data_IF_161395592770
#
_entry.id   IF_161395592770
#
_cell.length_a   1.000
_cell.length_b   1.000
_cell.length_c   1.000
_cell.angle_alpha   90.00
_cell.angle_beta   90.00
_cell.angle_gamma   90.00
#
_symmetry.space_group_name_H-M   'P 1'
#
loop_
_entity.id
_entity.type
_entity.pdbx_description
1 polymer ?
#
# COMPACT_ATOMS: atom_id res chain seq x y z
N UNK A 1 13.46 -50.67 39.17
CA UNK A 1 13.84 -49.69 39.13
C UNK A 1 12.87 -48.68 38.06
N UNK A 2 11.45 -49.06 37.58
CA UNK A 2 10.87 -48.53 37.02
C UNK A 2 9.95 -47.48 36.81
N UNK A 3 10.21 -46.91 38.18
CA UNK A 3 9.58 -45.65 38.34
C UNK A 3 10.40 -44.19 38.56
N UNK A 4 11.62 -44.02 37.89
CA UNK A 4 12.48 -43.57 38.04
C UNK A 4 12.32 -42.76 36.51
N UNK A 5 11.64 -43.35 35.25
CA UNK A 5 11.99 -42.80 34.17
C UNK A 5 10.54 -41.86 33.80
N UNK A 6 9.49 -42.03 34.39
CA UNK A 6 8.33 -41.26 34.23
C UNK A 6 8.44 -40.57 34.50
N UNK A 7 9.14 -39.66 35.93
CA UNK A 7 9.34 -37.74 36.10
C UNK A 7 10.12 -37.59 35.12
N UNK A 8 11.01 -37.67 34.19
CA UNK A 8 11.55 -37.24 33.59
C UNK A 8 11.27 -36.57 32.48
N UNK A 9 9.92 -37.34 31.74
CA UNK A 9 9.29 -36.91 30.51
C UNK A 9 7.77 -35.98 31.00
N UNK A 10 7.45 -35.61 32.05
CA UNK A 10 6.70 -34.78 32.77
C UNK A 10 7.34 -33.24 32.35
N UNK A 11 8.78 -33.16 32.62
CA UNK A 11 9.46 -31.91 33.26
C UNK A 11 9.79 -31.44 31.56
N UNK A 12 9.42 -31.98 30.50
CA UNK A 12 10.35 -31.53 28.92
C UNK A 12 9.05 -31.01 28.49
N UNK A 13 8.11 -31.80 28.49
CA UNK A 13 6.42 -31.19 28.27
C UNK A 13 6.17 -29.49 29.26
N UNK A 14 6.54 -28.94 29.82
CA UNK A 14 6.21 -28.06 30.42
C UNK A 14 6.92 -26.65 30.30
N UNK A 15 7.78 -27.37 29.49
CA UNK A 15 8.75 -26.10 29.03
C UNK A 15 8.77 -25.48 27.54
N UNK A 16 7.97 -26.32 27.10
CA UNK A 16 7.35 -25.99 25.34
C UNK A 16 6.20 -25.13 25.24
N UNK A 17 5.52 -25.42 26.33
CA UNK A 17 4.45 -24.24 26.28
C UNK A 17 4.51 -23.33 26.95
N UNK A 18 5.28 -22.25 27.72
CA UNK A 18 5.74 -21.50 27.76
C UNK A 18 6.39 -20.48 26.86
N UNK A 19 7.10 -20.75 26.00
CA UNK A 19 7.75 -20.07 24.28
C UNK A 19 6.77 -19.35 23.85
N UNK A 20 5.39 -19.80 23.84
CA UNK A 20 4.47 -19.63 22.85
C UNK A 20 3.73 -18.07 23.21
N UNK A 21 4.02 -17.38 24.34
CA UNK A 21 3.02 -16.33 24.89
C UNK A 21 3.79 -14.86 24.81
N UNK A 22 4.77 -15.20 23.51
CA UNK A 22 4.92 -13.92 23.15
C UNK A 22 4.11 -13.04 22.90
N UNK A 23 3.60 -11.81 23.43
CA UNK A 23 2.09 -11.18 23.12
C UNK A 23 2.15 -11.07 21.62
N UNK A 24 1.48 -11.22 20.91
CA UNK A 24 1.59 -10.24 19.40
C UNK A 24 1.48 -8.75 19.70
N UNK A 25 2.31 -8.29 19.60
CA UNK A 25 2.77 -6.83 19.67
C UNK A 25 1.22 -6.36 18.45
N UNK A 26 0.22 -6.50 18.49
CA UNK A 26 -0.34 -6.01 17.16
C UNK A 26 0.13 -4.50 16.72
N UNK A 27 0.47 -4.66 15.71
CA UNK A 27 1.07 -3.38 14.66
C UNK A 27 0.41 -2.55 14.40
N UNK A 28 -0.14 -1.97 15.39
CA UNK A 28 -1.09 -0.77 15.40
C UNK A 28 -1.16 -0.03 14.30
N UNK A 29 -1.81 -0.53 12.88
CA UNK A 29 -1.46 0.21 11.29
C UNK A 29 -2.30 1.04 11.28
N UNK A 30 -1.86 2.49 11.64
CA UNK A 30 -2.73 3.39 10.86
C UNK A 30 -3.22 3.73 10.14
N UNK A 31 -3.74 4.69 8.89
CA UNK A 31 -3.57 4.83 7.20
C UNK A 31 -2.89 4.14 6.77
N UNK A 32 -3.02 3.27 5.41
CA UNK A 32 -2.25 2.43 4.78
C UNK A 32 -2.55 2.67 3.35
N UNK A 33 -1.51 2.91 2.59
CA UNK A 33 -1.45 2.96 0.85
C UNK A 33 -1.61 1.67 0.30
N UNK A 34 -2.96 1.21 -0.06
CA UNK A 34 -3.17 0.23 -0.67
C UNK A 34 -3.02 0.09 -1.96
N UNK A 35 -2.70 0.54 -3.08
CA UNK A 35 -2.16 0.90 -4.34
C UNK A 35 -2.18 2.23 -4.49
N UNK A 36 -1.32 2.49 -5.41
CA UNK A 36 -0.97 3.34 -6.43
C UNK A 36 -0.81 3.24 -8.00
N UNK A 37 -1.85 3.73 -8.65
CA UNK A 37 -2.07 3.61 -10.40
C UNK A 37 -1.34 5.02 -10.68
N UNK A 38 -0.99 4.85 -11.91
CA UNK A 38 -0.30 5.64 -12.58
C UNK A 38 -0.69 6.00 -14.11
N UNK A 39 -1.58 6.92 -14.51
CA UNK A 39 -2.27 7.12 -15.85
C UNK A 39 -1.77 7.90 -16.67
N UNK A 40 -1.32 8.53 -18.21
CA UNK A 40 -1.16 9.16 -18.85
C UNK A 40 -2.60 10.16 -18.69
N UNK A 41 -2.18 11.26 -18.72
CA UNK A 41 -3.62 12.69 -18.94
C UNK A 41 -2.56 13.97 -18.97
N UNK A 42 -2.92 14.66 -19.96
CA UNK A 42 -2.66 15.40 -21.06
C UNK A 42 -1.08 16.02 -20.67
N UNK A 43 -0.24 15.02 -21.43
CA UNK A 43 0.82 14.75 -21.65
C UNK A 43 1.35 15.15 -20.37
N UNK A 44 1.44 14.65 -18.76
CA UNK A 44 1.73 14.23 -17.92
C UNK A 44 0.86 13.27 -17.25
N UNK A 45 0.94 12.86 -16.12
CA UNK A 45 0.54 11.13 -15.77
C UNK A 45 -0.14 12.00 -13.85
N UNK A 46 -1.04 11.26 -13.67
CA UNK A 46 -2.05 10.96 -12.88
C UNK A 46 -1.33 9.83 -11.92
N UNK A 47 -1.28 10.20 -10.31
CA UNK A 47 -1.12 9.31 -9.62
C UNK A 47 -2.02 9.08 -8.27
N UNK A 48 -2.49 8.27 -8.12
CA UNK A 48 -3.84 7.97 -7.82
C UNK A 48 -3.26 6.40 -6.72
N UNK A 49 -3.70 7.39 -5.52
CA UNK A 49 -3.69 6.73 -4.06
C UNK A 49 -4.69 6.29 -3.36
N UNK A 50 -5.03 4.96 -3.24
CA UNK A 50 -5.84 4.18 -2.73
C UNK A 50 -5.60 4.29 -1.19
N UNK A 51 -6.33 4.57 -0.06
CA UNK A 51 -6.08 4.66 1.24
C UNK A 51 -7.21 3.98 1.91
N UNK A 52 -6.61 3.03 2.97
CA UNK A 52 -7.63 2.25 3.80
C UNK A 52 -7.86 2.91 5.23
N UNK A 53 -8.35 2.68 6.02
CA UNK A 53 -8.27 2.63 7.56
C UNK A 53 -8.83 1.05 7.83
N UNK A 54 -7.70 0.98 8.89
CA UNK A 54 -7.26 -0.52 9.22
C UNK A 54 -8.69 -0.60 10.27
N UNK A 55 -9.02 -2.27 10.55
CA UNK A 55 -9.76 -2.39 11.57
C UNK A 55 -9.44 -1.91 13.23
N UNK A 56 -8.29 -1.82 13.85
CA UNK A 56 -7.97 -1.06 14.65
C UNK A 56 -7.76 0.27 14.99
N UNK A 57 -8.22 1.07 13.31
CA UNK A 57 -8.02 2.30 13.79
C UNK A 57 -9.60 2.75 13.26
N UNK A 58 -9.25 4.44 14.13
CA UNK A 58 -10.09 5.15 14.02
C UNK A 58 -9.99 6.66 13.56
N UNK A 59 -10.93 6.88 12.45
CA UNK A 59 -10.48 8.34 11.92
C UNK A 59 -11.17 9.53 12.36
N UNK A 60 -10.45 10.37 12.95
CA UNK A 60 -10.90 11.77 13.71
C UNK A 60 -10.38 12.75 12.78
N UNK A 61 -11.83 14.38 13.13
CA UNK A 61 -10.71 15.37 12.50
C UNK A 61 -9.29 15.92 13.25
N UNK A 62 -8.87 16.04 11.87
CA UNK A 62 -6.95 16.19 12.75
C UNK A 62 -6.41 15.38 12.16
N UNK A 63 -6.96 14.00 11.90
CA UNK A 63 -5.56 12.95 11.35
C UNK A 63 -5.73 12.98 10.43
N UNK A 64 -4.25 12.65 10.22
CA UNK A 64 -3.73 12.64 8.66
C UNK A 64 -2.86 11.72 7.97
N UNK A 65 -2.38 12.28 6.63
CA UNK A 65 -1.21 10.65 6.33
C UNK A 65 -0.13 12.07 5.58
N UNK A 66 0.89 11.38 4.95
CA UNK A 66 1.77 12.23 4.24
C UNK A 66 2.45 11.62 3.51
N UNK A 67 2.54 11.79 2.27
CA UNK A 67 3.79 11.23 0.84
C UNK A 67 4.44 11.98 0.85
N UNK A 68 5.83 11.50 1.29
CA UNK A 68 7.15 12.45 1.00
C UNK A 68 7.51 12.24 -0.54
N UNK A 69 8.57 13.65 -1.26
CA UNK A 69 9.03 13.55 -1.98
C UNK A 69 8.37 13.69 -3.18
N UNK A 70 7.41 14.23 -3.53
CA UNK A 70 6.37 13.93 -4.78
C UNK A 70 6.71 14.26 -5.52
N UNK A 71 7.70 13.81 -6.89
CA UNK A 71 8.43 15.09 -7.74
C UNK A 71 7.68 15.28 -8.60
N UNK A 72 7.89 16.24 -9.49
CA UNK A 72 7.65 17.26 -10.79
C UNK A 72 5.61 17.71 -10.53
N UNK A 73 5.33 17.81 -9.29
CA UNK A 73 4.05 18.01 -9.24
C UNK A 73 3.47 19.37 -9.94
N UNK A 74 2.26 19.16 -10.68
CA UNK A 74 1.75 20.04 -11.28
C UNK A 74 0.87 20.80 -10.78
N UNK A 75 1.34 22.14 -10.51
CA UNK A 75 0.94 23.03 -9.81
C UNK A 75 -1.05 23.00 -9.92
N UNK A 76 -1.49 22.86 -8.26
CA UNK A 76 -3.21 23.03 -8.42
C UNK A 76 -3.62 21.14 -8.98
N UNK A 77 -3.36 20.57 -9.15
CA UNK A 77 -3.54 19.17 -9.24
C UNK A 77 -3.84 18.32 -8.53
N UNK A 78 -3.62 18.81 -7.00
CA UNK A 78 -3.86 17.72 -5.95
C UNK A 78 -5.49 17.63 -5.34
N UNK A 79 -5.87 16.64 -5.40
CA UNK A 79 -7.55 16.28 -5.04
C UNK A 79 -7.13 15.21 -4.11
N UNK A 80 -8.58 15.69 -3.19
CA UNK A 80 -8.55 14.63 -1.86
C UNK A 80 -10.38 14.53 -2.07
N UNK A 81 -10.62 13.11 -1.75
CA UNK A 81 -12.37 13.08 -1.09
C UNK A 81 -12.57 13.72 -0.40
N UNK A 82 -13.81 13.89 -0.42
CA UNK A 82 -15.02 14.84 0.46
C UNK A 82 -14.34 14.56 2.04
N UNK A 83 -14.64 15.97 2.98
CA UNK A 83 -14.12 15.42 4.46
C UNK A 83 -12.60 15.78 4.26
N UNK A 84 -11.79 15.80 3.34
CA UNK A 84 -10.12 15.81 3.47
C UNK A 84 -9.68 17.01 2.96
N UNK A 85 -8.90 17.63 3.32
CA UNK A 85 -8.51 18.94 3.05
C UNK A 85 -6.75 18.52 2.70
N UNK A 86 -5.70 19.39 1.92
CA UNK A 86 -4.50 19.40 1.75
C UNK A 86 -3.50 19.89 1.68
N UNK A 87 -2.31 19.82 1.90
CA UNK A 87 -1.18 20.70 1.65
C UNK A 87 -0.18 20.67 0.90
N UNK A 88 0.79 20.95 0.29
CA UNK A 88 2.04 20.64 0.00
C UNK A 88 2.96 21.67 -0.01
N UNK A 89 3.35 21.28 1.14
CA UNK A 89 4.67 22.01 1.41
C UNK A 89 6.13 21.20 1.42
N UNK A 90 7.41 21.66 1.16
CA UNK A 90 8.32 21.11 1.23
C UNK A 90 8.95 20.08 2.58
N UNK A 91 8.03 20.71 3.64
CA UNK A 91 8.50 19.92 4.75
C UNK A 91 7.34 20.00 5.21
N UNK A 92 6.35 18.43 5.36
CA UNK A 92 5.48 17.94 5.83
C UNK A 92 5.17 17.89 6.98
N UNK A 93 3.59 17.94 7.70
CA UNK A 93 3.40 17.10 9.24
C UNK A 93 4.16 15.76 9.21
N UNK A 94 4.94 15.71 10.27
CA UNK A 94 5.47 14.44 10.40
C UNK A 94 4.92 13.53 11.80
N UNK A 95 3.90 12.61 11.76
CA UNK A 95 3.68 12.12 13.34
C UNK A 95 4.67 12.23 14.70
N UNK A 96 4.22 12.58 15.76
CA UNK A 96 5.02 11.68 16.54
C UNK A 96 6.08 10.48 16.59
N UNK A 97 7.20 10.31 16.94
CA UNK A 97 7.95 8.65 17.52
C UNK A 97 8.42 8.00 15.56
N UNK A 98 7.71 9.05 14.59
CA UNK A 98 8.11 8.13 13.50
C UNK A 98 9.24 9.12 12.55
N UNK A 99 10.35 8.81 12.10
CA UNK A 99 11.14 10.00 11.05
C UNK A 99 11.72 9.05 9.99
N UNK A 100 10.47 9.76 8.64
CA UNK A 100 10.75 9.44 7.76
C UNK A 100 12.05 10.60 6.89
N UNK A 101 12.80 10.22 6.01
CA UNK A 101 14.14 10.34 5.42
C UNK A 101 12.99 11.59 4.09
N UNK A 102 13.28 12.74 4.05
CA UNK A 102 12.37 13.71 3.22
C UNK A 102 13.25 15.02 3.00
N UNK A 103 13.37 15.57 1.74
CA UNK A 103 13.93 16.11 0.62
C UNK A 103 13.28 17.31 0.40
N UNK A 104 14.07 18.29 1.63
CA UNK A 104 13.23 19.42 2.09
C UNK A 104 13.54 20.39 0.40
N UNK A 105 14.13 19.82 -0.75
CA UNK A 105 13.58 20.61 -2.24
C UNK A 105 12.79 19.80 -3.18
N UNK A 106 11.95 19.15 -2.51
CA UNK A 106 11.16 18.14 -3.02
C UNK A 106 9.49 18.62 -2.59
N UNK A 107 8.21 19.09 -3.14
CA UNK A 107 7.39 18.92 -2.04
C UNK A 107 6.65 17.37 -1.77
N UNK A 108 6.06 17.56 -0.57
CA UNK A 108 5.13 15.98 0.04
C UNK A 108 3.38 16.99 0.06
N UNK A 109 2.76 15.45 -0.08
CA UNK A 109 0.97 15.89 -0.14
C UNK A 109 1.26 15.34 1.10
N UNK A 110 0.34 16.23 1.94
CA UNK A 110 -0.30 16.02 3.05
C UNK A 110 -1.47 15.86 2.98
N UNK A 111 -2.00 14.87 3.61
CA UNK A 111 -4.21 15.21 3.59
C UNK A 111 -3.95 15.14 4.96
N UNK A 112 -5.33 16.00 5.42
CA UNK A 112 -5.84 16.15 6.97
C UNK A 112 -7.09 15.92 6.84
N UNK A 113 -7.70 14.80 7.59
CA UNK A 113 -9.04 14.87 7.39
C UNK A 113 -9.87 16.19 8.42
N UNK A 114 -11.27 16.40 8.13
CA UNK A 114 -11.90 17.26 8.56
C UNK A 114 -13.58 17.01 8.48
N UNK A 115 -13.90 15.31 8.22
CA UNK A 115 -15.09 14.81 8.38
C UNK A 115 -15.41 14.62 9.83
N UNK A 116 -16.72 14.13 9.98
CA UNK A 116 -17.06 13.23 11.00
C UNK A 116 -16.41 12.22 11.48
N UNK A 117 -16.16 11.97 12.28
CA UNK A 117 -15.07 10.35 12.80
C UNK A 117 -16.15 9.27 12.39
N UNK A 118 -14.72 8.32 11.64
CA UNK A 118 -15.17 7.52 11.15
C UNK A 118 -14.85 6.04 12.12
N UNK A 119 -15.69 5.43 12.94
CA UNK A 119 -15.57 4.27 13.47
C UNK A 119 -14.71 3.01 12.56
N UNK A 120 -13.81 2.39 13.38
CA UNK A 120 -13.28 0.89 13.25
C UNK A 120 -14.11 0.23 11.64
N UNK A 121 -12.94 -0.21 11.42
CA UNK A 121 -13.51 -1.16 10.19
C UNK A 121 -12.86 -0.71 8.86
N UNK A 122 -12.45 -1.84 8.17
CA UNK A 122 -11.73 -1.82 7.08
C UNK A 122 -12.10 -0.97 5.60
N UNK A 123 -11.95 -0.11 5.88
CA UNK A 123 -13.07 0.84 5.54
C UNK A 123 -11.98 1.73 4.29
N UNK A 124 -12.48 1.51 2.68
CA UNK A 124 -11.72 2.59 1.77
C UNK A 124 -12.18 3.77 1.87
N UNK A 125 -10.73 4.94 2.42
CA UNK A 125 -11.41 6.07 1.97
C UNK A 125 -11.04 7.06 1.21
N UNK A 126 -11.39 6.64 0.03
CA UNK A 126 -11.44 6.60 -1.05
C UNK A 126 -9.93 7.42 -2.24
N UNK A 127 -9.65 7.84 -2.81
CA UNK A 127 -9.21 8.13 -3.80
C UNK A 127 -8.42 9.50 -4.18
N UNK A 128 -7.40 9.65 -3.64
CA UNK A 128 -6.23 10.91 -3.85
C UNK A 128 -5.59 10.68 -4.90
N UNK A 129 -5.30 11.88 -5.46
CA UNK A 129 -4.53 11.94 -6.32
C UNK A 129 -3.87 13.78 -6.70
N UNK A 130 -2.92 13.29 -7.74
CA UNK A 130 -1.99 14.12 -7.52
C UNK A 130 -1.29 14.11 -9.33
N UNK A 131 -1.48 15.31 -9.94
CA UNK A 131 -0.66 15.65 -11.61
C UNK A 131 0.61 15.77 -11.34
N UNK A 132 1.71 14.78 -12.38
CA UNK A 132 3.29 14.75 -12.20
C UNK A 132 3.95 14.56 -13.42
N UNK A 133 4.77 15.81 -13.42
CA UNK A 133 5.55 15.37 -15.02
C UNK A 133 6.22 14.03 -15.32
N UNK A 134 6.24 13.54 -14.07
CA UNK A 134 7.25 12.11 -14.46
C UNK A 134 6.04 10.95 -14.11
N UNK A 135 6.00 9.60 -15.24
CA UNK A 135 5.71 8.59 -14.78
C UNK A 135 6.10 7.61 -14.17
N UNK A 136 7.37 7.95 -14.34
CA UNK A 136 8.53 6.44 -13.38
C UNK A 136 8.03 6.26 -11.79
N UNK A 137 8.09 5.30 -11.33
CA UNK A 137 8.24 4.91 -10.36
C UNK A 137 9.45 4.64 -9.09
N UNK A 138 9.11 5.29 -8.11
CA UNK A 138 10.53 5.06 -7.05
C UNK A 138 9.83 5.09 -5.97
N UNK A 139 10.32 4.08 -4.60
CA UNK A 139 9.82 3.86 -3.07
C UNK A 139 10.31 5.90 -2.49
N UNK A 140 9.16 5.82 -2.02
CA UNK A 140 9.19 6.87 -0.93
C UNK A 140 8.26 6.36 0.49
N UNK A 141 9.00 7.67 1.38
CA UNK A 141 8.18 7.24 2.84
C UNK A 141 6.66 7.82 2.87
N UNK A 142 5.56 6.95 3.32
CA UNK A 142 4.38 7.36 3.69
C UNK A 142 4.01 7.27 5.17
N UNK A 143 3.76 8.37 5.87
CA UNK A 143 3.50 8.22 7.30
C UNK A 143 1.90 8.80 7.63
N UNK A 144 1.42 8.13 8.54
CA UNK A 144 0.24 8.63 9.44
C UNK A 144 -0.30 8.70 10.40
N UNK A 145 -0.94 9.96 10.86
CA UNK A 145 -1.50 9.61 12.51
C UNK A 145 -3.10 9.66 12.87
N UNK A 146 -3.68 8.26 13.09
CA UNK A 146 -5.31 8.14 13.59
C UNK A 146 -4.88 8.34 15.19
N UNK A 147 -6.24 7.19 15.35
CA UNK A 147 -6.63 6.92 16.97
C UNK A 147 -6.81 5.87 16.68
N UNK A 148 -6.06 4.76 17.84
CA UNK A 148 -6.48 3.54 17.95
C UNK A 148 -8.16 3.41 18.89
N UNK A 149 -8.99 2.31 18.25
CA UNK A 149 -10.15 1.63 19.01
C UNK A 149 -10.29 1.59 20.02
N UNK A 150 -9.16 0.75 20.63
CA UNK A 150 -8.77 0.08 21.82
C UNK A 150 -8.87 1.23 23.11
N UNK A 151 -8.53 2.48 22.92
CA UNK A 151 -8.05 2.94 24.06
C UNK A 151 -8.26 4.59 23.93
N UNK A 152 -8.90 5.10 22.33
CA UNK A 152 -8.66 6.23 21.77
C UNK A 152 -7.65 7.30 21.54
N UNK A 153 -6.30 6.78 21.78
CA UNK A 153 -5.04 7.12 21.67
C UNK A 153 -4.65 7.23 20.09
N UNK A 154 -3.80 8.58 20.14
CA UNK A 154 -2.94 9.00 18.91
C UNK A 154 -2.32 7.38 18.26
N UNK A 155 -2.59 7.17 17.14
CA UNK A 155 -1.34 6.32 16.77
C UNK A 155 -1.01 6.94 15.50
N UNK A 156 -0.02 6.63 15.28
CA UNK A 156 1.49 6.69 14.42
C UNK A 156 1.26 5.68 13.58
N UNK A 157 2.09 5.64 12.15
CA UNK A 157 2.82 4.52 11.49
C UNK A 157 3.55 5.35 10.40
N UNK A 158 4.31 4.53 9.84
CA UNK A 158 5.35 4.64 8.82
C UNK A 158 5.43 3.55 8.08
N UNK A 159 5.68 3.58 6.57
CA UNK A 159 5.83 2.49 5.53
C UNK A 159 5.63 3.65 4.55
N UNK A 160 6.26 2.58 3.01
CA UNK A 160 6.56 2.97 2.30
C UNK A 160 5.24 2.85 0.64
N UNK A 161 5.28 4.26 -0.21
CA UNK A 161 4.25 3.89 -1.41
C UNK A 161 5.33 4.64 -3.01
N UNK A 162 4.93 4.60 -3.59
CA UNK A 162 5.52 4.68 -4.53
C UNK A 162 5.21 6.51 -5.04
N UNK A 163 5.97 7.09 -5.80
CA UNK A 163 6.52 7.99 -5.96
C UNK A 163 7.08 9.02 -7.18
N UNK A 164 6.51 9.67 -8.00
CA UNK A 164 7.35 9.65 -8.93
C UNK A 164 8.50 9.88 -8.80
N UNK A 165 9.16 10.16 -10.33
CA UNK A 165 10.86 10.29 -10.25
C UNK A 165 11.19 10.34 -11.67
N UNK A 166 12.11 10.95 -12.05
CA UNK A 166 12.19 11.63 -13.82
C UNK A 166 13.36 10.45 -14.30
N UNK A 167 13.87 9.96 -13.29
CA UNK A 167 14.57 9.27 -14.03
C UNK A 167 14.98 7.86 -13.14
N UNK A 168 15.42 6.63 -13.13
CA UNK A 168 16.46 5.85 -12.88
C UNK A 168 15.07 5.34 -11.67
N UNK A 169 13.57 5.12 -11.86
CA UNK A 169 12.59 4.38 -11.18
C UNK A 169 12.30 3.58 -12.20
N UNK A 170 11.24 2.53 -11.53
CA UNK A 170 10.64 1.02 -12.24
C UNK A 170 9.67 1.75 -13.19
N UNK A 171 9.49 1.57 -14.29
CA UNK A 171 8.19 1.55 -14.84
C UNK A 171 6.85 0.74 -14.07
N UNK A 172 5.36 1.31 -14.84
CA UNK A 172 4.62 0.53 -14.08
C UNK A 172 4.86 -0.68 -14.65
N UNK A 173 4.96 -1.71 -14.01
CA UNK A 173 4.80 -3.62 -14.87
C UNK A 173 3.81 -3.23 -15.65
N UNK A 174 4.51 -3.68 -17.55
CA UNK A 174 3.83 -3.57 -18.40
C UNK A 174 2.46 -4.56 -17.81
N UNK A 175 1.56 -3.95 -18.71
CA UNK A 175 0.54 -5.15 -18.48
C UNK A 175 0.58 -6.42 -19.07
N UNK A 176 0.84 -7.69 -18.74
CA UNK A 176 1.50 -8.56 -19.10
C UNK A 176 -0.02 -8.91 -20.43
N UNK A 177 0.82 -8.46 -21.88
CA UNK A 177 0.07 -8.82 -22.82
C UNK A 177 -0.70 -10.40 -22.55
N UNK A 178 -2.46 -10.62 -22.51
CA UNK A 178 -3.43 -11.43 -22.40
C UNK A 178 -2.53 -12.95 -22.71
N UNK A 179 -2.12 -13.52 -22.44
CA UNK A 179 -1.68 -14.88 -22.46
C UNK A 179 -2.28 -15.80 -23.85
N UNK A 180 -3.89 -15.00 -23.57
CA UNK A 180 -4.38 -15.42 -25.14
C UNK A 180 -3.67 -15.33 -26.58
N UNK A 181 -2.74 -14.40 -26.79
CA UNK A 181 -1.92 -14.24 -28.18
C UNK A 181 -0.91 -15.35 -28.29
N UNK A 182 -0.29 -15.84 -27.39
CA UNK A 182 0.23 -16.87 -27.00
C UNK A 182 -0.27 -18.60 -27.08
N UNK A 183 -1.56 -17.85 -26.66
CA UNK A 183 -2.30 -19.17 -26.57
C UNK A 183 -3.11 -19.61 -28.55
N UNK A 184 -3.43 -18.46 -28.83
CA UNK A 184 -3.61 -18.57 -30.07
C UNK A 184 -3.06 -18.80 -31.18
N UNK A 185 -1.38 -17.66 -30.95
CA UNK A 185 -0.17 -18.42 -31.45
C UNK A 185 -0.19 -19.95 -31.77
N UNK A 186 -0.66 -20.57 -31.00
CA UNK A 186 0.04 -22.22 -30.75
C UNK A 186 -1.24 -23.19 -30.98
N UNK A 187 -2.59 -22.31 -30.35
CA UNK A 187 -3.84 -22.98 -31.11
C UNK A 187 -3.94 -23.37 -32.31
N UNK A 188 -4.05 -22.31 -32.81
CA UNK A 188 -4.09 -22.21 -34.47
C UNK A 188 -3.29 -23.50 -35.50
N UNK A 189 -2.03 -23.44 -34.96
CA UNK A 189 -1.59 -24.68 -35.69
C UNK A 189 -2.19 -26.08 -35.49
N UNK A 190 -2.17 -25.89 -34.31
CA UNK A 190 -2.94 -27.51 -33.43
C UNK A 190 -3.63 -28.11 -34.73
N UNK A 191 -5.00 -27.12 -34.30
CA UNK A 191 -5.85 -27.23 -35.18
C UNK A 191 -6.03 -27.39 -36.77
N UNK A 192 -5.31 -27.17 -37.75
CA UNK A 192 -4.54 -26.89 -39.17
C UNK A 192 -4.29 -28.32 -39.02
N UNK A 193 -3.50 -28.97 -38.15
CA UNK A 193 -2.55 -30.23 -38.06
C UNK A 193 -3.68 -31.73 -38.15
N UNK A 194 -4.64 -30.82 -37.25
CA UNK A 194 -5.52 -32.15 -36.50
C UNK A 194 -6.86 -32.24 -37.73
N UNK A 195 -6.82 -31.22 -38.29
CA UNK A 195 -8.18 -30.92 -39.65
C UNK A 195 -6.98 -31.77 -40.86
N UNK A 196 -5.70 -31.60 -41.08
CA UNK A 196 -5.14 -32.34 -42.05
C UNK A 196 -5.03 -33.71 -42.19
N UNK A 197 -4.94 -34.19 -40.75
CA UNK A 197 -4.64 -35.77 -40.31
C UNK A 197 -6.17 -36.28 -40.65
N UNK A 198 -7.55 -35.77 -40.13
CA UNK A 198 -9.23 -36.44 -40.66
C UNK A 198 -9.30 -36.33 -42.10
N UNK A 199 -8.66 -35.67 -43.10
CA UNK A 199 -9.02 -35.66 -44.30
C UNK A 199 -7.79 -36.61 -45.42
N UNK A 200 -6.96 -37.97 -45.02
CA UNK A 200 -6.34 -38.87 -45.63
C UNK A 200 -7.34 -39.95 -45.69
N UNK A 201 -8.13 -39.91 -47.15
CA UNK A 201 -8.63 -41.44 -47.01
C UNK A 201 -8.23 -42.34 -46.94
N UNK A 202 -8.31 -43.56 -46.54
CA UNK A 202 -7.87 -44.83 -46.80
C UNK A 202 -8.28 -45.66 -48.49
#
# INVERSE_FOLDING_TARGET
MFRQRLAAWALTAAAVTAALGGGANSLSAGLLPVSVSVTPESGKFRWTYAIVLPTDSQLQSGNYFTIYDFKGLAAGSVVAPDGWSFTTDKVGPTPLLVTPTDDPTVPNLSFKYTGPTIDAGQTGLGNFWAVSDFGLKTDSFFTAQTNRTSDGKVDTNITTTNVPVPSGGTAPPGVPEPTTLILAGLGLPCVALLRRVRRTPA
#
